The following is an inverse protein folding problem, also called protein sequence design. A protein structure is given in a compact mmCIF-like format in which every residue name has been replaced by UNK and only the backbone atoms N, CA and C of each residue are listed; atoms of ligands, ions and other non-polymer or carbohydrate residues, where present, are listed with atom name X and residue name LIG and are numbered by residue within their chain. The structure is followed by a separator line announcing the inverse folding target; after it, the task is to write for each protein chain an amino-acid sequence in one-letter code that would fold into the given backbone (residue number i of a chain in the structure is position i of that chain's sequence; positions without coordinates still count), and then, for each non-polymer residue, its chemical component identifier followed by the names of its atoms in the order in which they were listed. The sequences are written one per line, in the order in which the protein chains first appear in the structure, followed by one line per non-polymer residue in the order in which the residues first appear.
data_IF_642824978062
#
_entry.id   IF_642824978062
#
_cell.length_a   1.000
_cell.length_b   1.000
_cell.length_c   1.000
_cell.angle_alpha   90.00
_cell.angle_beta   90.00
_cell.angle_gamma   90.00
#
_symmetry.space_group_name_H-M   'P 1'
#
loop_
_entity.id
_entity.type
_entity.pdbx_description
1 polymer ?
#
# COMPACT_ATOMS: atom_id res chain seq x y z
N UNK A 1 -37.48 4.18 -18.17
CA UNK A 1 -37.14 5.15 -17.28
C UNK A 1 -36.08 5.21 -16.49
N UNK A 2 -35.46 4.54 -16.75
CA UNK A 2 -33.53 4.47 -15.70
C UNK A 2 -32.26 4.35 -16.45
N UNK A 3 -32.37 5.17 -17.59
CA UNK A 3 -31.62 5.34 -18.38
C UNK A 3 -30.73 6.54 -18.04
N UNK A 4 -31.46 7.87 -17.66
CA UNK A 4 -31.15 9.26 -17.61
C UNK A 4 -29.94 9.12 -16.26
N UNK A 5 -30.03 8.51 -15.14
CA UNK A 5 -29.32 8.84 -14.20
C UNK A 5 -27.59 8.65 -14.69
N UNK A 6 -27.45 7.49 -15.80
CA UNK A 6 -25.73 7.28 -15.53
C UNK A 6 -24.77 8.25 -16.87
N UNK A 7 -25.90 9.12 -17.45
CA UNK A 7 -24.96 10.09 -18.44
C UNK A 7 -24.77 11.43 -17.62
N UNK A 8 -25.40 11.69 -16.43
CA UNK A 8 -25.08 13.00 -15.46
C UNK A 8 -24.25 13.32 -14.64
N UNK A 9 -23.44 12.62 -14.09
CA UNK A 9 -21.90 12.95 -13.54
C UNK A 9 -20.94 13.09 -15.08
N UNK A 10 -21.60 14.24 -15.72
CA UNK A 10 -20.39 14.92 -16.28
C UNK A 10 -19.60 15.79 -15.37
N UNK A 11 -19.25 15.06 -14.57
CA UNK A 11 -18.05 15.24 -13.66
C UNK A 11 -16.92 15.92 -14.53
N UNK A 12 -16.38 16.92 -14.97
CA UNK A 12 -15.66 17.36 -15.68
C UNK A 12 -14.27 16.07 -15.37
N UNK A 13 -14.36 15.20 -16.27
CA UNK A 13 -13.25 14.12 -16.52
C UNK A 13 -11.85 14.08 -16.04
N UNK A 14 -11.20 15.79 -17.03
CA UNK A 14 -10.11 16.27 -16.17
C UNK A 14 -9.98 16.40 -14.58
N UNK A 15 -11.63 16.81 -13.69
CA UNK A 15 -11.46 16.75 -12.26
C UNK A 15 -11.35 14.91 -11.68
N UNK A 16 -12.19 14.05 -12.57
CA UNK A 16 -12.05 13.08 -12.26
C UNK A 16 -10.37 12.55 -12.38
N UNK A 17 -9.99 12.89 -13.53
CA UNK A 17 -8.59 12.60 -13.69
C UNK A 17 -7.49 13.05 -12.33
N UNK A 18 -7.67 14.48 -11.95
CA UNK A 18 -6.92 15.04 -10.99
C UNK A 18 -7.24 14.39 -9.26
N UNK A 19 -8.89 13.99 -8.91
CA UNK A 19 -9.06 13.39 -8.10
C UNK A 19 -8.28 11.85 -7.76
N UNK A 20 -8.35 10.99 -9.20
CA UNK A 20 -8.00 9.61 -8.82
C UNK A 20 -6.34 10.06 -9.28
N UNK A 21 -5.33 10.90 -9.81
CA UNK A 21 -4.42 11.01 -9.19
C UNK A 21 -3.61 11.56 -7.76
N UNK A 22 -4.56 12.49 -7.29
CA UNK A 22 -4.49 12.77 -5.80
C UNK A 22 -4.74 11.93 -4.90
N UNK A 23 -5.79 10.50 -5.58
CA UNK A 23 -5.98 9.74 -4.31
C UNK A 23 -4.60 8.97 -3.63
N UNK A 24 -3.87 8.44 -4.76
CA UNK A 24 -2.66 8.08 -3.95
C UNK A 24 -1.40 8.75 -3.65
N UNK A 25 -1.41 10.34 -3.94
CA UNK A 25 -1.05 11.65 -3.35
C UNK A 25 -1.01 11.77 -2.19
N UNK A 26 -2.56 11.49 -1.46
CA UNK A 26 -2.95 11.52 0.04
C UNK A 26 -2.41 11.05 0.57
N UNK A 27 -2.88 9.65 0.07
CA UNK A 27 -2.23 8.31 0.98
C UNK A 27 -0.73 8.29 1.43
N UNK A 28 0.19 8.80 -0.05
CA UNK A 28 1.25 8.94 0.11
C UNK A 28 1.70 9.68 1.53
N UNK A 29 1.11 10.85 1.43
CA UNK A 29 1.16 11.88 2.39
C UNK A 29 0.92 11.00 3.87
N UNK A 30 -0.43 10.65 3.96
CA UNK A 30 -0.60 10.13 5.21
C UNK A 30 0.29 9.17 5.70
N UNK A 31 0.70 8.08 4.94
CA UNK A 31 1.62 6.96 5.54
C UNK A 31 3.41 7.81 5.58
N UNK A 32 3.22 8.65 4.98
CA UNK A 32 4.64 9.47 5.29
C UNK A 32 4.30 10.45 6.78
N UNK A 33 3.31 11.07 6.84
CA UNK A 33 2.64 11.29 8.35
C UNK A 33 2.49 10.79 9.21
N UNK A 34 2.38 9.49 8.78
CA UNK A 34 2.55 8.27 10.13
C UNK A 34 3.74 8.11 10.46
N UNK A 35 4.47 8.18 10.01
CA UNK A 35 6.13 7.89 10.64
C UNK A 35 6.32 9.38 11.14
N UNK A 36 5.91 10.24 11.55
CA UNK A 36 6.36 11.42 12.58
C UNK A 36 4.89 11.43 13.86
N UNK A 37 4.02 10.12 13.77
CA UNK A 37 3.93 9.38 14.66
C UNK A 37 4.35 8.31 15.71
N UNK A 38 3.85 8.11 16.56
CA UNK A 38 4.10 6.80 17.46
C UNK A 38 3.79 5.36 16.82
N UNK A 39 3.36 5.55 15.73
CA UNK A 39 2.69 4.37 15.34
C UNK A 39 2.65 4.44 13.72
N UNK A 40 4.04 4.56 13.04
CA UNK A 40 4.30 4.07 11.55
C UNK A 40 3.04 3.24 10.95
N UNK A 41 2.73 3.47 9.95
CA UNK A 41 1.81 1.99 9.26
C UNK A 41 2.40 1.04 9.25
N UNK A 42 3.87 1.12 8.63
CA UNK A 42 3.65 -0.70 8.62
C UNK A 42 4.17 -1.47 10.07
N UNK A 43 4.83 -0.58 11.05
CA UNK A 43 4.72 -0.65 12.16
C UNK A 43 3.47 -1.49 12.93
N UNK A 44 2.66 -0.44 12.94
CA UNK A 44 1.18 -0.88 13.33
C UNK A 44 0.48 -2.13 12.37
N UNK A 45 0.94 -1.96 11.52
CA UNK A 45 0.39 -3.71 10.65
C UNK A 45 1.19 -4.79 11.02
N UNK A 46 2.54 -4.41 11.19
CA UNK A 46 3.76 -5.78 11.62
C UNK A 46 3.60 -6.47 13.04
N UNK A 47 3.06 -5.20 13.99
CA UNK A 47 2.51 -5.36 15.43
C UNK A 47 0.91 -5.76 15.75
N UNK A 48 0.41 -6.08 14.65
CA UNK A 48 -0.87 -6.52 14.42
C UNK A 48 -0.83 -8.50 14.95
N UNK A 49 -1.18 -8.91 15.77
CA UNK A 49 -1.02 -10.21 16.53
C UNK A 49 -2.16 -11.53 15.40
N UNK A 50 -2.87 -10.57 14.41
CA UNK A 50 -3.27 -11.25 13.27
C UNK A 50 -2.15 -11.53 12.53
N UNK A 51 -1.23 -10.33 11.97
CA UNK A 51 -0.18 -10.40 10.83
C UNK A 51 1.07 -11.36 11.39
N UNK A 52 1.36 -10.75 12.78
CA UNK A 52 2.85 -11.66 13.16
C UNK A 52 2.50 -12.18 14.15
N UNK A 53 2.84 -13.47 14.93
CA UNK A 53 3.49 -12.86 16.45
C UNK A 53 4.56 -12.57 16.82
N UNK A 54 3.86 -11.04 17.33
CA UNK A 54 4.47 -10.00 18.01
C UNK A 54 5.29 -10.57 19.08
N UNK A 55 4.52 -11.14 19.91
CA UNK A 55 5.46 -11.63 21.55
C UNK A 55 6.36 -12.26 21.21
N UNK A 56 6.55 -13.35 20.35
CA UNK A 56 7.95 -14.36 19.80
C UNK A 56 8.97 -13.37 19.38
N UNK A 57 8.55 -12.56 17.96
CA UNK A 57 9.54 -11.53 17.46
C UNK A 57 9.57 -10.88 18.59
N UNK A 58 9.12 -10.09 19.60
CA UNK A 58 9.95 -8.79 20.45
C UNK A 58 10.46 -9.38 21.23
N UNK A 59 10.41 -10.58 22.05
CA UNK A 59 11.62 -11.32 22.78
C UNK A 59 12.55 -11.89 22.36
N UNK A 60 12.82 -12.22 21.06
CA UNK A 60 14.02 -12.49 19.56
C UNK A 60 14.55 -11.46 19.88
N UNK A 61 14.13 -10.16 19.24
CA UNK A 61 14.61 -8.88 19.06
C UNK A 61 14.96 -8.16 20.09
N UNK A 62 14.86 -7.90 21.42
CA UNK A 62 15.11 -8.19 23.32
C UNK A 62 16.36 -9.33 23.55
N UNK A 63 16.43 -10.18 23.23
CA UNK A 63 17.26 -11.13 23.30
C UNK A 63 18.31 -10.74 22.52
N UNK A 64 18.51 -10.76 21.33
CA UNK A 64 19.45 -10.15 20.42
C UNK A 64 19.50 -8.31 20.06
N UNK A 65 19.45 -7.49 21.41
CA UNK A 65 19.91 -6.67 20.91
C UNK A 65 19.45 -5.72 20.15
N UNK A 66 18.32 -6.14 19.18
CA UNK A 66 18.23 -5.65 17.79
C UNK A 66 16.83 -4.60 17.78
N UNK A 67 15.75 -4.74 18.58
CA UNK A 67 15.05 -3.65 18.84
C UNK A 67 15.27 -2.37 18.23
N UNK A 68 15.92 -1.85 18.65
CA UNK A 68 16.40 0.06 17.94
C UNK A 68 16.59 -0.02 16.46
N UNK A 69 17.21 -1.41 16.05
CA UNK A 69 17.52 -1.66 14.56
C UNK A 69 16.72 -1.84 13.46
N UNK A 70 15.26 -3.20 14.36
CA UNK A 70 14.40 -3.20 13.60
C UNK A 70 13.22 -2.04 13.73
N UNK A 71 13.18 -1.50 14.49
CA UNK A 71 12.27 -0.02 14.42
C UNK A 71 12.58 0.13 13.73
N UNK A 72 13.91 0.82 13.26
CA UNK A 72 15.00 2.30 12.28
C UNK A 72 14.52 0.93 10.80
N UNK A 73 14.69 0.07 10.58
CA UNK A 73 13.81 -0.85 9.34
C UNK A 73 12.40 -0.74 8.99
N UNK A 74 12.18 -0.70 10.10
CA UNK A 74 10.29 -0.39 10.02
C UNK A 74 9.71 0.89 9.17
N UNK A 75 10.80 2.08 9.95
CA UNK A 75 10.47 3.41 9.28
C UNK A 75 11.23 3.50 7.92
N UNK A 76 12.16 2.95 7.38
CA UNK A 76 12.66 2.87 6.48
C UNK A 76 11.64 2.36 5.58
N UNK A 77 11.21 1.40 5.97
CA UNK A 77 9.86 0.52 5.06
C UNK A 77 8.76 1.56 4.69
N UNK A 78 8.23 2.12 5.71
CA UNK A 78 7.52 3.09 5.52
C UNK A 78 7.64 4.29 4.67
N UNK A 79 8.88 4.98 4.77
CA UNK A 79 8.91 5.38 3.74
C UNK A 79 9.34 5.01 2.34
N UNK A 80 9.99 3.39 1.73
CA UNK A 80 9.57 2.78 0.60
C UNK A 80 8.05 2.94 0.57
N UNK A 81 7.24 2.55 1.30
CA UNK A 81 5.63 2.54 0.61
C UNK A 81 5.22 4.05 0.33
N UNK A 82 5.25 5.25 1.44
CA UNK A 82 5.12 6.36 0.43
C UNK A 82 5.60 6.33 -0.47
N UNK A 83 7.08 6.33 -0.67
CA UNK A 83 7.60 6.06 -2.27
C UNK A 83 6.36 5.78 -3.01
N UNK A 84 6.09 4.32 -3.07
CA UNK A 84 5.35 3.94 -3.99
C UNK A 84 3.80 4.35 -4.62
N UNK A 85 3.17 5.49 -3.06
CA UNK A 85 2.20 5.96 -3.47
C UNK A 85 2.48 6.79 -4.22
N UNK A 86 3.64 7.86 -4.05
CA UNK A 86 3.99 8.98 -4.80
C UNK A 86 3.89 9.06 -6.17
N UNK A 87 4.89 7.68 -6.43
CA UNK A 87 5.40 7.20 -7.69
C UNK A 87 3.90 6.89 -8.36
N UNK A 88 2.82 6.18 -7.80
CA UNK A 88 1.39 5.97 -9.05
C UNK A 88 0.82 7.19 -8.91
N UNK A 89 0.82 7.92 -7.59
CA UNK A 89 0.12 9.33 -8.15
C UNK A 89 0.99 10.54 -9.35
N UNK A 90 2.14 10.09 -9.57
CA UNK A 90 3.35 11.22 -10.35
C UNK A 90 2.96 10.36 -11.74
N UNK A 91 3.21 8.88 -12.07
CA UNK A 91 2.66 8.45 -13.03
C UNK A 91 1.24 8.72 -13.71
N UNK A 92 0.11 8.47 -12.42
CA UNK A 92 -1.70 8.96 -13.12
C UNK A 92 -1.62 10.28 -14.01
N UNK A 93 -0.60 11.53 -12.85
CA UNK A 93 -1.07 12.57 -13.45
C UNK A 93 -0.01 12.70 -14.80
N UNK A 94 1.29 12.26 -15.13
CA UNK A 94 1.65 11.86 -16.13
C UNK A 94 1.03 11.66 -17.41
N UNK A 95 0.50 10.13 -16.80
CA UNK A 95 -0.81 9.61 -17.93
C UNK A 95 -2.20 10.71 -18.04
N UNK A 96 -2.59 10.99 -17.16
CA UNK A 96 -3.54 12.18 -17.49
C UNK A 96 -3.22 13.38 -18.51
N UNK A 97 -2.20 14.19 -18.49
CA UNK A 97 -1.47 14.69 -19.26
C UNK A 97 -1.34 14.42 -20.10
N UNK A 98 -0.40 13.43 -20.52
CA UNK A 98 -0.28 12.74 -21.65
C UNK A 98 -1.32 12.26 -22.89
N UNK A 99 -2.21 11.33 -22.09
CA UNK A 99 -3.35 11.17 -22.87
C UNK A 99 -4.88 11.70 -23.52
N UNK A 100 -4.51 12.73 -22.61
CA UNK A 100 -5.55 13.57 -22.08
C UNK A 100 -5.75 14.89 -22.74
N UNK A 101 -6.05 15.15 -24.27
CA UNK A 101 -6.05 16.07 -24.82
C UNK A 101 -7.04 17.05 -25.05
N UNK A 102 -7.92 16.50 -25.52
CA UNK A 102 -9.59 16.74 -25.94
C UNK A 102 -10.74 17.43 -24.89
N UNK A 103 -10.98 18.23 -24.96
CA UNK A 103 -12.19 18.95 -23.56
C UNK A 103 -12.60 17.76 -23.68
N UNK A 104 -13.22 18.00 -22.38
CA UNK A 104 -14.40 16.91 -21.60
C UNK A 104 -15.64 17.35 -22.19
N UNK A 105 -16.35 16.01 -22.60
CA UNK A 105 -17.72 16.09 -22.98
C UNK A 105 -17.79 15.32 -24.90
N UNK A 106 -16.71 15.49 -25.36
CA UNK A 106 -16.52 14.98 -26.19
C UNK A 106 -15.98 13.38 -26.45
N UNK A 107 -16.59 12.82 -27.81
CA UNK A 107 -16.60 11.33 -28.02
C UNK A 107 -14.83 11.64 -27.74
N UNK A 108 -14.23 11.97 -28.26
CA UNK A 108 -12.44 12.02 -28.43
C UNK A 108 -11.95 11.83 -27.03
N UNK A 109 -12.51 12.81 -26.12
CA UNK A 109 -12.12 12.81 -24.56
C UNK A 109 -13.01 11.45 -23.76
N UNK A 110 -13.89 10.59 -24.49
CA UNK A 110 -14.46 9.03 -23.82
C UNK A 110 -13.47 8.34 -23.93
N UNK A 111 -12.79 8.35 -26.11
CA UNK A 111 -11.60 7.59 -26.39
C UNK A 111 -10.29 7.65 -25.54
N UNK A 112 -10.36 8.90 -25.29
CA UNK A 112 -8.53 8.79 -24.67
C UNK A 112 -8.60 8.37 -23.10
N UNK A 113 -9.59 8.58 -22.16
CA UNK A 113 -9.79 8.09 -20.84
C UNK A 113 -9.91 6.62 -21.30
N UNK A 114 -10.63 5.85 -21.78
CA UNK A 114 -10.59 4.13 -22.27
C UNK A 114 -8.70 3.80 -22.20
N UNK A 115 -8.31 4.77 -23.28
CA UNK A 115 -6.84 4.14 -23.57
C UNK A 115 -5.85 4.63 -22.45
N UNK A 116 -6.21 5.48 -21.84
CA UNK A 116 -5.52 5.99 -20.51
C UNK A 116 -5.70 4.73 -19.32
N UNK A 117 -6.82 4.09 -18.81
CA UNK A 117 -7.19 3.44 -18.08
C UNK A 117 -6.29 2.23 -18.79
N UNK A 118 -6.21 1.63 -19.99
CA UNK A 118 -5.40 0.51 -20.43
C UNK A 118 -4.05 1.12 -20.07
N UNK A 119 -3.74 1.62 -20.19
CA UNK A 119 -2.56 2.06 -20.21
C UNK A 119 -1.79 2.16 -18.67
N UNK A 120 -2.38 2.96 -17.93
CA UNK A 120 -2.19 2.91 -16.69
C UNK A 120 -1.84 1.83 -16.02
N UNK A 121 -2.85 0.40 -16.14
CA UNK A 121 -2.54 -0.97 -15.82
C UNK A 121 -0.93 -1.09 -16.12
N UNK A 122 -0.94 -1.44 -16.81
CA UNK A 122 0.98 -1.95 -16.86
C UNK A 122 1.68 -0.86 -16.67
N UNK A 123 1.40 0.54 -16.62
CA UNK A 123 2.93 1.56 -16.59
C UNK A 123 2.70 1.77 -15.34
N UNK A 124 1.42 1.63 -14.38
CA UNK A 124 1.18 2.07 -12.69
C UNK A 124 1.64 0.58 -12.00
N UNK A 125 0.51 -0.22 -12.50
CA UNK A 125 0.27 -1.26 -11.14
C UNK A 125 1.44 -2.33 -11.56
N UNK A 126 2.11 -2.85 -12.82
CA UNK A 126 3.60 -3.30 -12.80
C UNK A 126 4.83 -2.90 -11.73
N UNK A 127 4.63 -1.25 -12.09
CA UNK A 127 5.61 -0.87 -11.36
C UNK A 127 5.55 -0.83 -9.57
N UNK A 128 4.22 -0.23 -9.28
CA UNK A 128 3.75 -0.82 -7.87
C UNK A 128 4.02 -2.04 -7.01
N UNK A 129 3.64 -3.11 -7.62
CA UNK A 129 3.59 -4.48 -7.62
C UNK A 129 5.03 -4.67 -7.31
N UNK A 130 6.06 -4.35 -7.86
CA UNK A 130 7.54 -4.91 -8.08
C UNK A 130 8.20 -4.16 -6.87
N UNK A 131 7.56 -2.54 -6.42
CA UNK A 131 8.03 -1.81 -5.02
C UNK A 131 7.09 -2.74 -3.72
N UNK A 132 5.80 -3.08 -4.22
CA UNK A 132 5.36 -3.28 -3.27
C UNK A 132 5.97 -4.70 -2.86
N UNK A 133 6.29 -5.82 -3.58
CA UNK A 133 6.72 -7.23 -3.51
C UNK A 133 8.51 -6.92 -2.95
N UNK A 134 8.84 -5.90 -3.06
CA UNK A 134 10.40 -5.73 -3.13
C UNK A 134 10.20 -5.26 -1.26
N UNK A 135 9.49 -4.11 -0.95
CA UNK A 135 9.02 -3.80 0.43
C UNK A 135 8.79 -5.04 1.31
N UNK A 136 7.85 -5.73 1.03
CA UNK A 136 7.80 -6.80 1.46
C UNK A 136 8.83 -7.76 1.86
N UNK A 137 9.63 -7.72 0.16
CA UNK A 137 10.82 -9.02 0.68
C UNK A 137 11.70 -8.20 1.55
N UNK A 138 12.13 -7.12 1.53
CA UNK A 138 12.47 -6.25 2.68
C UNK A 138 12.53 -6.77 4.19
N UNK A 139 10.96 -6.74 4.34
CA UNK A 139 10.55 -6.49 5.63
C UNK A 139 10.78 -7.75 6.42
N UNK A 140 10.55 -8.80 5.23
CA UNK A 140 10.13 -10.61 5.43
C UNK A 140 12.20 -10.89 5.99
N UNK A 141 13.26 -10.06 5.16
CA UNK A 141 14.70 -10.43 4.83
C UNK A 141 14.84 -9.65 6.66
N UNK A 142 14.08 -8.68 6.94
CA UNK A 142 14.52 -7.79 8.21
C UNK A 142 14.29 -8.50 9.50
N UNK A 143 12.60 -9.03 9.71
CA UNK A 143 12.59 -10.01 10.45
C UNK A 143 13.63 -11.10 10.44
N UNK A 144 13.97 -12.05 9.39
CA UNK A 144 14.45 -13.44 9.62
C UNK A 144 15.61 -12.75 10.01
N UNK A 145 16.34 -11.70 9.32
CA UNK A 145 17.81 -11.86 9.63
C UNK A 145 18.03 -11.00 11.32
N UNK A 146 17.19 -10.24 11.32
CA UNK A 146 17.24 -9.68 13.58
C UNK A 146 16.78 -10.91 14.44
N UNK A 147 15.62 -11.63 13.83
CA UNK A 147 15.51 -12.47 15.07
C UNK A 147 15.87 -14.14 14.77
N UNK A 148 16.40 -14.35 13.39
CA UNK A 148 16.53 -15.53 13.22
C UNK A 148 15.43 -16.85 13.43
N UNK A 149 14.15 -16.08 13.38
CA UNK A 149 13.09 -17.15 13.16
C UNK A 149 12.90 -17.41 11.92
N UNK A 150 12.17 -18.85 11.56
CA UNK A 150 11.44 -19.65 10.30
C UNK A 150 10.00 -18.48 10.06
N UNK A 151 10.19 -18.40 8.96
CA UNK A 151 9.08 -17.69 7.93
C UNK A 151 7.74 -18.31 8.78
N UNK A 152 7.20 -19.20 9.21
CA UNK A 152 6.25 -20.17 10.26
C UNK A 152 5.79 -19.36 11.59
N UNK A 153 7.33 -19.40 12.07
CA UNK A 153 7.19 -19.05 13.69
C UNK A 153 6.99 -17.52 13.36
N UNK A 154 7.10 -16.79 12.52
CA UNK A 154 6.92 -15.26 12.57
C UNK A 154 5.62 -14.86 12.14
N UNK A 155 5.43 -15.64 11.55
CA UNK A 155 3.97 -15.64 10.61
C UNK A 155 2.61 -16.07 11.61
N UNK A 156 1.69 -15.37 12.11
CA UNK A 156 0.62 -15.48 13.26
C UNK A 156 -0.28 -16.64 13.15
N UNK A 157 0.13 -17.98 13.05
CA UNK A 157 -0.30 -19.43 13.10
C UNK A 157 -1.80 -19.01 13.55
N UNK A 158 -2.78 -19.35 13.08
CA UNK A 158 -4.08 -19.03 13.85
C UNK A 158 -4.36 -20.48 14.29
N UNK A 159 -3.47 -21.43 14.85
CA UNK A 159 -3.88 -23.01 14.51
C UNK A 159 -3.79 -23.51 16.21
N UNK A 160 -4.37 -22.48 16.88
CA UNK A 160 -4.66 -23.17 18.20
C UNK A 160 -5.62 -22.51 19.17
N UNK A 161 -6.38 -21.73 19.01
CA UNK A 161 -7.45 -21.02 19.47
C UNK A 161 -8.49 -22.14 19.53
N UNK A 162 -8.69 -23.47 19.25
CA UNK A 162 -9.93 -23.93 19.02
C UNK A 162 -9.82 -25.35 20.04
N UNK A 163 -8.68 -25.55 20.97
CA UNK A 163 -8.66 -26.75 21.88
C UNK A 163 -8.30 -26.27 23.48
N UNK A 164 -9.42 -25.56 23.75
CA UNK A 164 -9.34 -24.82 25.49
C UNK A 164 -10.78 -24.31 25.94
N UNK A 165 -11.87 -25.18 24.80
CA UNK A 165 -13.77 -24.69 25.08
C UNK A 165 -14.13 -25.35 25.06
N UNK A 166 -14.23 -26.82 26.27
CA UNK A 166 -14.81 -27.80 26.80
C UNK A 166 -14.20 -28.38 27.31
N UNK A 167 -13.84 -28.46 28.94
CA UNK A 167 -13.89 -29.60 30.26
C UNK A 167 -14.26 -28.65 31.44
N UNK A 168 -15.26 -28.23 31.48
CA UNK A 168 -15.83 -28.56 32.56
C UNK A 168 -17.56 -28.99 32.43
#
# INVERSE_FOLDING_TARGET
LLTGGIGLLQLDPQWLAIKEAAIPGIIGIAVLASTRTRFPLIRTLLYNPKVLNVEKVHEQLERNGQTAHFETRLLRATYFLSGTFFFSSFMNYVLAKWIVNSPAGSEAFNAELGRMTLLSYPMIAIPSMVMMMAIFYYLWRTIHGLTGLRLEDIIATHAHADRHGKKS
#
